data_IF_517409786744
#
_entry.id   IF_517409786744
#
_cell.length_a   1.000
_cell.length_b   1.000
_cell.length_c   1.000
_cell.angle_alpha   90.00
_cell.angle_beta   90.00
_cell.angle_gamma   90.00
#
_symmetry.space_group_name_H-M   'P 1'
#
loop_
_entity.id
_entity.type
_entity.pdbx_description
1 polymer ?
#
# COMPACT_ATOMS: atom_id res chain seq x y z
N UNK A 1 10.77 7.07 22.42
CA UNK A 1 9.12 7.45 22.11
C UNK A 1 8.90 6.76 20.86
N UNK A 2 9.78 6.60 19.73
CA UNK A 2 9.60 5.26 18.59
C UNK A 2 9.49 3.79 19.15
N UNK A 3 11.04 3.69 19.95
CA UNK A 3 10.75 2.08 20.24
C UNK A 3 9.66 1.72 21.52
N UNK A 4 9.47 2.36 22.25
CA UNK A 4 8.07 2.18 23.11
C UNK A 4 7.28 1.74 22.16
N UNK A 5 6.71 2.04 20.69
CA UNK A 5 5.75 2.33 20.06
C UNK A 5 5.69 1.14 19.66
N UNK A 6 6.62 0.56 19.19
CA UNK A 6 7.12 -0.71 18.50
C UNK A 6 7.11 -1.51 19.41
N UNK A 7 7.89 -2.11 20.52
CA UNK A 7 7.08 -2.79 21.03
C UNK A 7 6.01 -2.55 21.67
N UNK A 8 5.19 -1.85 22.18
CA UNK A 8 3.63 -1.63 22.46
C UNK A 8 2.82 -2.41 20.80
N UNK A 9 3.02 -2.26 20.03
CA UNK A 9 2.43 -3.07 18.42
C UNK A 9 2.82 -3.85 18.61
N UNK A 10 3.76 -4.77 18.95
CA UNK A 10 4.38 -6.09 19.36
C UNK A 10 3.13 -6.84 20.01
N UNK A 11 3.43 -6.28 21.04
CA UNK A 11 2.66 -6.82 22.12
C UNK A 11 0.97 -6.67 21.71
N UNK A 12 0.61 -6.05 21.00
CA UNK A 12 -0.87 -6.19 21.00
C UNK A 12 -0.75 -6.93 19.79
N UNK A 13 -0.03 -7.62 18.84
CA UNK A 13 -0.22 -8.80 18.13
C UNK A 13 -0.18 -9.29 18.45
N UNK A 14 0.63 -10.06 19.69
CA UNK A 14 0.98 -11.28 20.20
C UNK A 14 -0.31 -11.69 21.36
N UNK A 15 -1.46 -10.45 21.84
CA UNK A 15 -2.34 -10.81 22.23
C UNK A 15 -3.55 -10.41 21.07
N UNK A 16 -3.50 -10.09 20.09
CA UNK A 16 -4.39 -10.59 19.15
C UNK A 16 -3.99 -12.03 18.71
N UNK A 17 -3.04 -12.84 19.12
CA UNK A 17 -2.89 -14.07 18.46
C UNK A 17 -2.16 -14.01 16.87
N UNK A 18 -1.70 -13.16 16.32
CA UNK A 18 -1.27 -12.55 14.83
C UNK A 18 0.35 -12.87 15.15
N UNK A 19 0.79 -12.52 16.20
CA UNK A 19 2.16 -12.64 16.27
C UNK A 19 2.63 -13.99 17.34
N UNK A 20 3.26 -14.56 16.86
CA UNK A 20 3.98 -15.43 18.01
C UNK A 20 5.27 -15.57 18.48
N UNK A 21 5.54 -15.56 20.07
CA UNK A 21 7.08 -15.24 20.69
C UNK A 21 6.79 -14.88 21.72
N UNK A 22 8.16 -14.33 22.58
CA UNK A 22 8.98 -14.26 22.19
C UNK A 22 9.73 -15.45 21.99
N UNK A 23 10.94 -15.18 21.12
CA UNK A 23 11.38 -16.48 20.51
C UNK A 23 12.95 -16.49 20.32
N UNK A 24 13.92 -17.14 20.71
CA UNK A 24 15.38 -17.15 20.51
C UNK A 24 15.52 -17.76 19.22
N UNK A 25 16.82 -17.35 19.11
CA UNK A 25 16.95 -18.31 17.68
C UNK A 25 17.41 -19.48 17.86
N UNK A 26 17.61 -19.76 19.04
CA UNK A 26 18.08 -21.15 19.11
C UNK A 26 17.12 -22.06 19.20
N UNK A 27 16.29 -21.21 19.39
CA UNK A 27 14.48 -21.82 19.80
C UNK A 27 13.85 -22.24 17.98
N UNK A 28 14.03 -21.15 17.40
CA UNK A 28 13.52 -21.24 16.04
C UNK A 28 14.38 -22.09 15.17
N UNK A 29 15.77 -21.92 15.51
CA UNK A 29 16.81 -23.34 14.70
C UNK A 29 16.49 -24.77 14.68
N UNK A 30 15.33 -24.78 16.03
CA UNK A 30 15.44 -26.31 16.25
C UNK A 30 14.08 -26.81 14.81
N UNK A 31 13.36 -26.04 14.81
CA UNK A 31 12.08 -26.42 13.71
C UNK A 31 12.81 -26.16 12.42
N UNK A 32 12.99 -24.85 12.49
CA UNK A 32 13.52 -24.25 11.11
C UNK A 32 14.83 -24.71 10.83
N UNK A 33 14.89 -25.59 9.67
CA UNK A 33 16.85 -25.38 9.01
C UNK A 33 16.83 -24.14 8.92
N UNK A 34 16.17 -23.28 8.08
CA UNK A 34 16.49 -22.48 7.46
C UNK A 34 14.82 -21.10 7.78
N UNK A 35 15.71 -19.95 7.99
CA UNK A 35 14.51 -18.63 8.32
C UNK A 35 15.34 -17.39 8.20
N UNK A 36 14.98 -16.24 7.11
CA UNK A 36 15.44 -15.37 7.12
C UNK A 36 15.02 -14.14 7.97
N UNK A 37 15.52 -13.23 8.91
CA UNK A 37 15.18 -12.37 9.41
C UNK A 37 14.82 -10.72 8.86
N UNK A 38 13.45 -10.80 9.26
CA UNK A 38 13.14 -9.20 8.38
C UNK A 38 13.15 -7.98 9.47
N UNK A 39 13.90 -6.97 9.63
CA UNK A 39 13.60 -5.69 10.26
C UNK A 39 12.62 -5.45 10.53
N UNK A 40 12.13 -4.50 11.25
CA UNK A 40 10.87 -3.75 12.02
C UNK A 40 11.06 -2.50 11.43
N UNK A 41 10.14 -2.04 10.44
CA UNK A 41 10.16 -0.46 9.85
C UNK A 41 9.18 0.26 11.21
N UNK A 42 9.14 1.36 10.91
CA UNK A 42 7.94 2.21 11.40
C UNK A 42 7.36 2.99 10.59
N UNK A 43 5.70 2.83 10.41
CA UNK A 43 5.28 4.47 9.64
C UNK A 43 4.09 4.88 10.57
N UNK A 44 3.93 6.03 10.60
CA UNK A 44 2.73 7.07 11.31
C UNK A 44 2.30 6.95 10.25
N UNK A 45 0.75 6.41 10.29
CA UNK A 45 -0.16 6.69 9.39
C UNK A 45 -1.09 7.78 9.50
N UNK A 46 -1.83 8.64 8.61
CA UNK A 46 -3.06 9.73 8.82
C UNK A 46 -3.66 9.92 10.32
N UNK A 47 -4.18 8.71 10.47
CA UNK A 47 -4.83 8.48 12.04
C UNK A 47 -4.14 8.84 13.43
N UNK A 48 -2.41 9.25 13.01
CA UNK A 48 -0.96 9.16 13.99
C UNK A 48 -0.99 7.84 15.15
N UNK A 49 -1.57 6.94 14.04
CA UNK A 49 -1.29 5.25 14.90
C UNK A 49 0.01 5.08 14.03
N UNK A 50 0.78 4.62 15.08
CA UNK A 50 2.82 3.85 14.66
C UNK A 50 1.86 2.20 14.22
N UNK A 51 2.54 1.91 12.67
CA UNK A 51 2.22 0.62 12.54
C UNK A 51 3.43 -0.10 12.11
N UNK A 52 4.13 -1.04 12.83
CA UNK A 52 5.32 -1.64 12.52
C UNK A 52 4.85 -2.29 10.85
N UNK A 53 6.03 -1.97 9.77
CA UNK A 53 6.45 -2.58 8.82
C UNK A 53 7.34 -3.40 8.57
N UNK A 54 6.92 -4.77 8.37
CA UNK A 54 8.46 -5.36 7.95
C UNK A 54 8.60 -5.14 6.73
N UNK A 55 9.80 -5.41 6.80
CA UNK A 55 10.77 -4.97 5.69
C UNK A 55 11.30 -6.15 4.73
N UNK A 56 10.42 -7.23 4.09
CA UNK A 56 10.71 -8.38 3.25
C UNK A 56 11.96 -7.76 2.02
N UNK A 57 12.26 -6.45 2.00
CA UNK A 57 12.95 -6.20 0.69
C UNK A 57 14.68 -5.90 1.51
N UNK A 58 15.00 -6.16 2.71
CA UNK A 58 16.27 -6.35 3.24
C UNK A 58 16.55 -7.86 3.04
N UNK A 59 18.02 -7.93 2.77
CA UNK A 59 19.34 -6.37 2.55
C UNK A 59 19.07 -6.36 1.14
N UNK A 60 19.29 -4.41 1.13
CA UNK A 60 18.88 -4.46 -0.57
C UNK A 60 20.49 -3.93 -0.91
N UNK A 61 21.50 -3.94 -0.29
CA UNK A 61 22.99 -3.69 -0.65
C UNK A 61 23.58 -4.63 -0.41
N UNK A 62 23.45 -5.91 -0.12
CA UNK A 62 24.21 -7.09 -0.08
C UNK A 62 23.69 -8.28 -0.91
N UNK A 63 23.84 -8.67 -1.89
CA UNK A 63 23.79 -9.93 -2.66
C UNK A 63 24.20 -10.97 -1.95
N UNK A 64 25.16 -11.26 -0.98
CA UNK A 64 25.36 -12.83 -0.27
C UNK A 64 24.24 -13.45 0.46
N UNK A 65 22.98 -12.12 0.72
CA UNK A 65 21.81 -12.44 1.71
C UNK A 65 20.58 -12.52 0.59
N UNK A 66 19.71 -13.60 0.33
CA UNK A 66 18.61 -13.01 -0.14
C UNK A 66 17.63 -12.66 0.38
N UNK A 67 16.83 -11.29 -0.10
CA UNK A 67 15.41 -10.83 0.47
C UNK A 67 14.62 -12.17 0.77
N UNK A 68 13.95 -11.75 1.22
CA UNK A 68 12.03 -12.67 1.25
C UNK A 68 11.64 -12.54 -0.09
N UNK A 69 11.70 -11.00 -0.91
CA UNK A 69 11.11 -10.62 -1.94
C UNK A 69 11.66 -11.56 -2.76
N UNK A 70 13.20 -12.09 -3.05
CA UNK A 70 14.12 -12.68 -3.84
C UNK A 70 13.08 -14.16 -4.48
N UNK A 71 12.44 -14.80 -3.16
CA UNK A 71 11.92 -16.01 -3.29
C UNK A 71 10.95 -16.33 -4.47
N UNK A 72 9.70 -14.60 -3.97
CA UNK A 72 8.48 -14.55 -4.88
C UNK A 72 8.38 -14.20 -6.17
N UNK A 73 8.01 -14.95 -6.92
CA UNK A 73 7.67 -14.67 -8.52
C UNK A 73 6.46 -14.37 -8.69
N UNK A 74 6.66 -13.22 -8.98
CA UNK A 74 5.49 -11.73 -9.45
C UNK A 74 4.35 -12.73 -10.11
N UNK A 75 5.22 -13.42 -11.46
CA UNK A 75 4.34 -14.00 -12.69
C UNK A 75 3.38 -15.26 -12.27
N UNK A 76 3.42 -15.45 -11.33
CA UNK A 76 3.11 -16.37 -10.40
C UNK A 76 1.42 -16.15 -9.33
N UNK A 77 1.04 -14.54 -9.60
CA UNK A 77 0.11 -13.70 -8.61
C UNK A 77 -0.48 -13.11 -9.73
N UNK A 78 -1.02 -13.20 -10.59
CA UNK A 78 -1.40 -12.32 -12.09
C UNK A 78 -3.09 -11.82 -11.26
N UNK A 79 -2.89 -10.65 -10.58
CA UNK A 79 -4.31 -9.97 -9.94
C UNK A 79 -4.91 -9.65 -11.41
N UNK A 80 -6.23 -9.66 -11.40
CA UNK A 80 -7.23 -9.14 -12.22
C UNK A 80 -7.55 -7.75 -11.41
N UNK A 81 -7.97 -6.16 -11.77
CA UNK A 81 -8.31 -5.41 -11.03
C UNK A 81 -9.20 -4.63 -11.91
N UNK A 82 -10.28 -4.23 -11.01
CA UNK A 82 -11.34 -3.51 -12.15
C UNK A 82 -10.20 -2.05 -11.67
N UNK A 83 -10.63 -1.81 -12.93
CA UNK A 83 -10.12 -0.31 -13.07
C UNK A 83 -11.26 0.85 -13.62
N UNK A 84 -10.57 2.26 -13.73
CA UNK A 84 -11.08 3.50 -13.57
C UNK A 84 -12.57 3.27 -15.01
N UNK A 85 -11.84 2.31 -15.94
CA UNK A 85 -12.83 2.19 -17.79
C UNK A 85 -14.06 1.37 -17.39
N UNK A 86 -13.75 0.45 -16.62
CA UNK A 86 -14.93 -0.46 -15.89
C UNK A 86 -15.96 0.33 -15.32
N UNK A 87 -15.41 0.94 -14.32
CA UNK A 87 -16.60 1.93 -13.53
C UNK A 87 -17.25 2.76 -14.10
N UNK A 88 -16.34 3.61 -14.91
CA UNK A 88 -16.68 4.17 -15.85
C UNK A 88 -18.02 3.73 -17.19
N UNK A 89 -17.24 2.90 -17.58
CA UNK A 89 -18.24 2.06 -18.68
C UNK A 89 -19.61 1.54 -18.24
N UNK A 90 -19.76 0.82 -16.55
CA UNK A 90 -20.61 1.47 -16.10
C UNK A 90 -21.60 2.08 -15.92
N UNK A 91 -21.39 3.58 -15.63
CA UNK A 91 -22.29 4.71 -15.39
C UNK A 91 -22.49 4.60 -16.74
N UNK A 92 -21.88 4.66 -18.00
CA UNK A 92 -22.08 5.07 -19.23
C UNK A 92 -23.19 4.58 -19.89
N UNK A 93 -23.49 2.67 -19.28
CA UNK A 93 -24.16 2.11 -20.27
C UNK A 93 -25.89 1.67 -19.13
N UNK A 94 -25.49 2.43 -18.04
CA UNK A 94 -26.81 2.36 -17.63
C UNK A 94 -27.48 3.74 -17.08
N UNK A 95 -28.62 3.89 -16.85
CA UNK A 95 -29.38 5.03 -16.39
C UNK A 95 -29.97 4.69 -15.00
N UNK A 96 -29.29 6.00 -14.01
CA UNK A 96 -29.35 6.31 -12.70
C UNK A 96 -30.86 6.76 -11.98
N UNK A 97 -30.83 6.94 -10.75
CA UNK A 97 -29.73 7.17 -10.36
C UNK A 97 -29.35 5.81 -9.27
N UNK A 98 -28.26 6.08 -9.05
CA UNK A 98 -27.62 5.01 -8.32
C UNK A 98 -27.46 5.70 -6.39
N UNK A 99 -27.33 4.41 -5.69
CA UNK A 99 -26.84 4.58 -4.41
C UNK A 99 -25.44 4.10 -4.16
N UNK A 100 -24.53 4.35 -4.15
CA UNK A 100 -22.78 4.15 -4.04
C UNK A 100 -22.38 3.66 -2.76
N UNK A 101 -22.01 2.46 -2.40
CA UNK A 101 -21.63 1.86 -1.28
C UNK A 101 -20.03 1.35 -1.97
N UNK A 102 -19.08 1.64 -0.48
CA UNK A 102 -17.64 1.26 -0.47
C UNK A 102 -18.15 0.15 0.86
N UNK A 103 -17.40 -0.90 0.16
CA UNK A 103 -17.16 -1.88 1.75
C UNK A 103 -15.95 -2.14 1.33
N UNK A 104 -15.01 -1.69 2.52
CA UNK A 104 -13.26 -2.26 2.84
C UNK A 104 -13.80 -2.68 3.74
N UNK A 105 -12.52 -4.14 3.58
CA UNK A 105 -12.71 -5.37 4.49
C UNK A 105 -11.64 -4.55 5.67
N UNK A 106 -11.91 -4.19 7.08
CA UNK A 106 -10.55 -3.58 7.33
C UNK A 106 -9.52 -4.80 7.76
N UNK A 107 -8.39 -5.01 8.00
CA UNK A 107 -7.10 -5.54 8.36
C UNK A 107 -7.64 -7.00 7.18
N UNK A 108 -7.58 -7.26 6.13
CA UNK A 108 -7.99 -7.97 5.10
C UNK A 108 -7.09 -9.09 5.37
N UNK A 109 -5.71 -8.58 4.82
CA UNK A 109 -4.68 -9.62 4.78
C UNK A 109 -4.29 -10.14 6.25
N UNK A 110 -4.75 -9.25 7.56
CA UNK A 110 -4.29 -10.08 8.94
C UNK A 110 -5.28 -11.07 9.18
N UNK A 111 -6.83 -10.87 8.44
CA UNK A 111 -7.51 -12.32 8.37
C UNK A 111 -6.68 -13.59 7.61
N UNK A 112 -5.76 -13.13 6.84
CA UNK A 112 -5.62 -14.64 6.45
C UNK A 112 -4.57 -15.56 6.81
N UNK A 113 -4.74 -16.56 7.63
CA UNK A 113 -3.94 -17.42 7.73
C UNK A 113 -3.04 -17.33 7.04
N UNK A 114 -1.28 -17.54 6.77
CA UNK A 114 -0.52 -18.09 6.11
C UNK A 114 -0.16 -19.38 6.34
N UNK A 115 0.31 -20.10 5.39
CA UNK A 115 0.65 -21.43 5.41
C UNK A 115 2.00 -21.98 6.38
N UNK A 116 2.04 -23.09 7.19
CA UNK A 116 2.84 -23.00 7.84
C UNK A 116 4.40 -23.53 6.87
N UNK A 117 4.21 -24.04 6.06
CA UNK A 117 5.50 -23.35 4.93
C UNK A 117 5.36 -22.40 4.35
N UNK A 118 5.09 -21.37 4.77
CA UNK A 118 5.65 -19.84 4.56
C UNK A 118 6.27 -19.34 5.84
N UNK A 119 6.09 -20.03 6.78
CA UNK A 119 6.37 -19.08 8.53
C UNK A 119 8.08 -19.05 8.44
N UNK A 120 9.05 -19.92 8.20
CA UNK A 120 10.24 -19.71 7.86
C UNK A 120 10.51 -18.20 7.62
N UNK A 121 9.72 -17.83 6.20
CA UNK A 121 9.87 -16.38 5.75
C UNK A 121 9.19 -14.99 6.38
N UNK A 122 8.81 -15.55 7.47
CA UNK A 122 7.84 -14.61 8.06
C UNK A 122 8.06 -14.17 9.61
N UNK A 123 9.74 -14.56 9.87
CA UNK A 123 10.42 -14.22 10.81
C UNK A 123 10.64 -12.94 10.85
N UNK A 124 10.26 -11.89 12.28
CA UNK A 124 10.42 -10.81 12.70
C UNK A 124 10.86 -10.74 13.67
N UNK A 125 12.17 -9.44 13.30
CA UNK A 125 13.29 -9.25 14.50
C UNK A 125 12.75 -7.91 15.00
N UNK A 126 12.59 -7.81 16.15
CA UNK A 126 12.81 -6.59 16.73
C UNK A 126 14.25 -5.67 17.29
N UNK A 127 13.53 -4.76 17.80
CA UNK A 127 15.09 -3.77 17.85
C UNK A 127 16.00 -3.83 19.35
N UNK A 128 15.49 -5.40 19.69
CA UNK A 128 16.31 -5.70 21.02
C UNK A 128 16.87 -7.14 20.58
N UNK A 129 16.97 -7.25 19.31
CA UNK A 129 17.10 -8.95 18.43
C UNK A 129 16.23 -10.02 19.29
N UNK A 130 15.09 -10.25 19.61
CA UNK A 130 13.99 -11.20 19.86
C UNK A 130 13.84 -11.47 18.69
N UNK A 131 13.08 -12.59 18.38
CA UNK A 131 12.37 -13.07 17.03
C UNK A 131 10.92 -13.01 17.45
N UNK A 132 9.80 -13.11 17.11
CA UNK A 132 8.27 -13.18 16.62
C UNK A 132 8.00 -14.08 14.77
N UNK A 133 6.80 -14.77 15.35
CA UNK A 133 6.89 -15.54 14.08
C UNK A 133 5.34 -14.69 13.60
N UNK A 134 5.26 -14.06 12.51
CA UNK A 134 4.12 -13.34 12.19
C UNK A 134 3.22 -14.78 11.35
N UNK A 135 2.14 -14.94 11.71
CA UNK A 135 1.57 -16.07 11.43
C UNK A 135 0.07 -15.59 9.98
N UNK A 136 0.16 -13.98 10.10
CA UNK A 136 -0.64 -13.65 9.08
C UNK A 136 -0.30 -12.33 7.59
N UNK A 137 -1.02 -12.56 7.15
CA UNK A 137 -0.21 -11.44 5.66
C UNK A 137 -0.64 -10.30 6.49
N UNK A 138 0.40 -9.50 6.47
CA UNK A 138 0.74 -7.82 6.42
C UNK A 138 0.20 -6.87 5.51
N UNK A 139 -0.39 -5.99 5.83
CA UNK A 139 -1.11 -4.46 5.03
C UNK A 139 -2.48 -4.54 5.47
N UNK A 140 -3.00 -3.20 6.11
CA UNK A 140 -4.22 -3.05 6.21
C UNK A 140 -4.80 -1.61 5.92
N UNK A 141 -6.14 -1.99 5.32
CA UNK A 141 -7.16 -0.76 4.70
C UNK A 141 -8.05 -0.23 6.01
N UNK A 142 -8.91 0.80 5.61
CA UNK A 142 -9.77 1.40 7.16
C UNK A 142 -11.10 1.26 6.81
N UNK A 143 -11.70 0.54 7.48
CA UNK A 143 -13.60 -0.20 7.35
C UNK A 143 -13.76 0.92 6.16
N UNK A 144 -15.38 0.10 5.74
CA UNK A 144 -16.08 0.34 4.70
C UNK A 144 -17.14 2.08 5.28
N UNK A 145 -17.85 2.25 4.18
CA UNK A 145 -19.31 3.48 4.88
C UNK A 145 -20.37 3.09 4.41
N UNK A 146 -21.29 3.92 4.86
CA UNK A 146 -22.85 3.43 4.34
C UNK A 146 -22.93 4.13 3.25
N UNK A 147 -24.33 3.85 2.00
CA UNK A 147 -24.55 4.16 1.39
C UNK A 147 -24.65 5.31 1.10
N UNK A 148 -24.06 6.10 0.25
CA UNK A 148 -24.40 7.49 -0.12
C UNK A 148 -23.66 7.87 -2.18
N UNK A 149 -24.89 8.76 -2.02
CA UNK A 149 -24.78 9.76 -3.27
C UNK A 149 -22.99 9.61 -4.13
N UNK A 150 -22.61 9.95 -3.60
CA UNK A 150 -20.82 10.43 -3.95
C UNK A 150 -20.10 9.56 -2.42
N UNK A 151 -19.43 9.18 -3.43
CA UNK A 151 -18.44 7.74 -2.67
C UNK A 151 -16.99 7.94 -3.34
N UNK A 152 -16.06 8.29 -2.48
CA UNK A 152 -14.52 8.03 -3.13
C UNK A 152 -14.11 6.37 -3.44
N UNK A 153 -13.34 6.23 -4.51
CA UNK A 153 -13.31 4.94 -5.40
C UNK A 153 -12.08 5.23 -6.02
N UNK A 154 -10.93 4.48 -5.97
CA UNK A 154 -9.93 4.45 -6.95
C UNK A 154 -9.32 5.70 -7.00
N UNK A 155 -9.55 6.50 -5.56
CA UNK A 155 -8.49 7.88 -5.69
C UNK A 155 -9.71 9.26 -6.36
N UNK A 156 -10.41 8.76 -7.01
CA UNK A 156 -11.70 9.58 -7.60
C UNK A 156 -13.09 9.45 -6.46
N UNK A 157 -13.90 10.78 -6.74
CA UNK A 157 -14.85 10.39 -6.06
C UNK A 157 -16.26 10.36 -7.10
N UNK A 158 -16.93 9.14 -7.22
CA UNK A 158 -18.27 9.07 -8.25
C UNK A 158 -19.47 9.47 -7.24
N UNK A 159 -19.82 10.22 -8.51
CA UNK A 159 -21.58 11.01 -8.38
C UNK A 159 -22.44 9.83 -9.12
N UNK A 160 -23.11 9.11 -7.86
CA UNK A 160 -24.10 7.89 -8.77
C UNK A 160 -25.76 8.61 -9.11
N UNK A 161 -25.77 9.99 -8.96
CA UNK A 161 -27.17 10.44 -9.15
C UNK A 161 -26.66 11.46 -10.26
N UNK A 162 -25.89 12.31 -10.55
CA UNK A 162 -25.49 12.96 -11.94
C UNK A 162 -24.64 12.06 -12.57
N UNK A 163 -24.51 10.90 -12.19
CA UNK A 163 -23.12 10.01 -13.25
C UNK A 163 -21.81 10.81 -13.80
N UNK A 164 -21.40 11.21 -12.60
CA UNK A 164 -20.00 12.28 -12.91
C UNK A 164 -18.66 11.51 -11.96
N UNK A 165 -17.82 11.87 -12.65
CA UNK A 165 -16.81 11.64 -11.57
C UNK A 165 -15.50 12.40 -11.67
N UNK A 166 -15.04 12.86 -10.57
CA UNK A 166 -14.50 14.22 -10.21
C UNK A 166 -13.25 13.78 -9.18
N UNK A 167 -12.03 14.38 -9.11
CA UNK A 167 -11.06 14.10 -8.40
C UNK A 167 -11.22 14.85 -6.68
N UNK A 168 -10.80 14.53 -6.04
CA UNK A 168 -10.59 14.96 -4.45
C UNK A 168 -10.26 16.29 -4.28
N UNK A 169 -10.77 17.59 -4.17
CA UNK A 169 -10.01 18.52 -3.78
C UNK A 169 -8.61 18.60 -3.50
N UNK A 170 -8.12 17.76 -2.36
CA UNK A 170 -7.03 17.73 -1.71
C UNK A 170 -6.23 17.11 -3.19
N UNK A 171 -6.35 16.10 -3.66
CA UNK A 171 -5.36 15.53 -4.81
C UNK A 171 -5.53 16.31 -5.87
N UNK A 172 -6.69 17.38 -6.02
CA UNK A 172 -6.40 18.60 -7.46
C UNK A 172 -5.56 19.35 -6.95
N UNK A 173 -5.92 20.06 -5.51
CA UNK A 173 -4.45 20.77 -4.81
C UNK A 173 -3.28 20.12 -5.01
N UNK A 174 -3.17 19.74 -4.37
CA UNK A 174 -1.38 18.48 -4.36
C UNK A 174 -0.91 18.29 -5.88
N UNK A 175 -2.05 18.16 -7.04
CA UNK A 175 -1.26 18.18 -8.31
C UNK A 175 -1.53 19.60 -8.89
N UNK A 176 -2.02 20.42 -8.57
CA UNK A 176 -1.48 21.96 -9.01
C UNK A 176 -0.40 22.42 -8.41
N UNK A 177 -0.11 22.16 -7.35
CA UNK A 177 1.17 22.56 -6.70
C UNK A 177 2.11 21.81 -7.19
N UNK A 178 2.20 20.69 -7.22
CA UNK A 178 3.54 19.50 -8.20
C UNK A 178 3.56 20.23 -9.82
N UNK A 179 2.53 20.54 -10.21
CA UNK A 179 3.02 21.10 -11.63
C UNK A 179 3.45 22.45 -11.13
N UNK A 180 2.98 23.62 -10.53
CA UNK A 180 3.57 24.56 -10.09
C UNK A 180 5.01 24.72 -9.95
N UNK A 181 5.72 23.43 -8.78
CA UNK A 181 7.16 23.77 -9.31
C UNK A 181 7.62 23.58 -10.46
N UNK A 182 6.90 22.31 -11.33
CA UNK A 182 7.86 22.39 -12.74
C UNK A 182 7.71 23.65 -13.70
N UNK A 183 6.85 24.22 -13.47
CA UNK A 183 6.78 25.81 -14.28
C UNK A 183 7.47 26.76 -13.61
N UNK A 184 8.71 26.43 -12.69
CA UNK A 184 9.22 27.61 -11.68
C UNK A 184 11.16 27.41 -13.38
N UNK A 185 11.16 28.74 -13.64
CA UNK A 185 11.84 28.78 -14.90
C UNK A 185 13.31 28.72 -14.55
N UNK A 186 14.26 27.67 -15.30
CA UNK A 186 15.57 27.11 -14.99
C UNK A 186 15.41 26.33 -13.88
N UNK A 187 14.24 25.94 -12.92
CA UNK A 187 14.49 25.32 -11.47
C UNK A 187 14.77 23.48 -12.61
N UNK A 188 15.86 23.13 -12.00
CA UNK A 188 16.10 21.59 -12.08
C UNK A 188 15.66 20.26 -11.37
N UNK A 189 15.36 19.31 -11.92
CA UNK A 189 14.63 18.51 -11.25
C UNK A 189 15.36 16.88 -11.51
N UNK A 190 15.24 15.93 -11.05
CA UNK A 190 15.76 14.91 -10.71
C UNK A 190 14.90 13.98 -12.15
N UNK A 191 15.09 13.21 -12.63
CA UNK A 191 14.54 12.32 -13.59
C UNK A 191 13.41 11.35 -13.13
N UNK A 192 13.30 10.85 -11.79
CA UNK A 192 12.91 10.25 -10.75
C UNK A 192 11.69 11.10 -10.69
N UNK A 193 12.23 12.85 -9.91
CA UNK A 193 10.77 13.53 -10.09
C UNK A 193 9.57 13.46 -11.08
N UNK A 194 10.35 13.80 -12.56
CA UNK A 194 10.10 13.92 -13.58
C UNK A 194 8.91 12.56 -13.56
N UNK A 195 9.25 11.86 -13.65
CA UNK A 195 8.78 10.17 -13.36
C UNK A 195 7.37 10.51 -12.85
N UNK A 196 7.56 10.67 -11.21
CA UNK A 196 6.67 10.02 -10.36
C UNK A 196 5.77 11.58 -10.99
N UNK A 197 5.91 13.03 -11.20
CA UNK A 197 5.02 13.74 -11.96
C UNK A 197 4.20 13.03 -12.93
N UNK A 198 4.60 12.44 -14.51
CA UNK A 198 4.17 11.96 -15.05
C UNK A 198 3.07 11.01 -14.94
N UNK A 199 3.57 10.12 -14.04
CA UNK A 199 2.51 9.02 -13.39
C UNK A 199 1.74 9.67 -12.59
N UNK A 200 1.69 10.55 -11.95
CA UNK A 200 0.82 11.34 -11.30
C UNK A 200 -0.37 11.80 -12.42
N UNK A 201 0.18 12.71 -13.40
CA UNK A 201 -0.49 13.33 -14.50
C UNK A 201 -1.06 12.17 -15.01
N UNK A 202 -0.74 11.03 -15.86
CA UNK A 202 -1.45 10.09 -16.21
C UNK A 202 -2.61 9.75 -15.46
N UNK A 203 -2.81 9.42 -14.25
CA UNK A 203 -4.17 9.45 -13.68
C UNK A 203 -5.30 9.80 -13.46
N UNK A 204 -4.73 11.50 -13.49
CA UNK A 204 -5.65 12.71 -13.81
C UNK A 204 -6.12 12.27 -15.58
N UNK A 205 -5.31 12.05 -16.04
CA UNK A 205 -5.81 11.42 -17.65
C UNK A 205 -6.82 10.65 -18.20
N UNK A 206 -7.53 10.08 -16.96
CA UNK A 206 -8.24 9.03 -17.09
C UNK A 206 -9.61 9.82 -17.09
N UNK A 207 -9.73 11.16 -16.18
CA UNK A 207 -10.80 12.34 -16.63
C UNK A 207 -10.61 12.67 -17.32
N UNK A 208 -9.51 13.37 -17.98
CA UNK A 208 -9.17 14.19 -19.43
C UNK A 208 -8.40 13.37 -20.08
N UNK A 209 -8.82 12.69 -21.06
CA UNK A 209 -7.49 11.71 -21.87
C UNK A 209 -6.94 12.87 -23.13
N UNK A 210 -7.35 14.38 -23.31
CA UNK A 210 -6.35 15.01 -24.10
C UNK A 210 -5.06 15.51 -23.69
N UNK A 211 -5.23 15.25 -21.86
CA UNK A 211 -3.77 15.59 -21.02
C UNK A 211 -2.54 14.79 -21.46
N UNK A 212 -3.00 13.41 -22.31
CA UNK A 212 -1.91 12.77 -22.11
C UNK A 212 -0.82 12.97 -23.31
N UNK A 213 -1.21 14.03 -24.37
CA UNK A 213 -0.43 14.20 -25.31
C UNK A 213 0.78 15.39 -24.41
N UNK A 214 0.47 16.24 -23.44
CA UNK A 214 1.02 17.16 -22.95
C UNK A 214 1.93 16.22 -21.67
N UNK A 215 2.07 15.17 -21.68
CA UNK A 215 2.42 14.68 -20.43
C UNK A 215 3.90 14.46 -20.82
N UNK A 216 4.31 13.53 -22.11
CA UNK A 216 5.88 13.83 -22.53
C UNK A 216 6.04 15.27 -22.42
N UNK A 217 5.74 16.13 -22.33
CA UNK A 217 6.31 17.07 -21.83
C UNK A 217 6.98 17.27 -20.98
N UNK A 218 6.57 16.67 -19.98
CA UNK A 218 7.39 16.41 -18.63
C UNK A 218 8.83 16.44 -18.20
N UNK A 219 9.32 15.70 -19.41
CA UNK A 219 10.40 15.07 -19.59
C UNK A 219 11.44 15.76 -20.40
N UNK A 220 10.54 16.72 -21.31
CA UNK A 220 11.69 18.20 -22.16
C UNK A 220 12.33 19.07 -21.19
#
# INVERSE_FOLDING_TARGET
MAKDKIQLSIAEEVEEEQMFGPFTHKQVARHFPFFPTSPLGSVVNADRKMRPIINFSSPKRDNSIPSVYSFVNKANFKTTWDDFNIVADFFRKNQGPFQLGLFDWEKAYRQIPTRMDQWPFLMVQDLEKILYLDTRITFGGVAGCDFADEQKFIGFIWNGVDLTVRLTTKKLDERRSQIGEFLIPKKEFRFNEAEVLAGRLNHVSYLLPQLRAYIRGVYR
#
